data_IF_446948233601
#
_entry.id   IF_446948233601
#
_cell.length_a   1.000
_cell.length_b   1.000
_cell.length_c   1.000
_cell.angle_alpha   90.00
_cell.angle_beta   90.00
_cell.angle_gamma   90.00
#
_symmetry.space_group_name_H-M   'P 1'
#
loop_
_entity.id
_entity.type
_entity.pdbx_description
1 polymer ?
#
# COMPACT_ATOMS: atom_id res chain seq x y z
N UNK A 1 28.63 56.08 -1.50
CA UNK A 1 27.82 55.56 -2.84
C UNK A 1 26.87 54.99 -2.83
N UNK A 2 25.88 55.52 -3.51
CA UNK A 2 24.49 55.00 -4.10
C UNK A 2 24.55 53.37 -4.39
N UNK A 3 23.62 52.77 -4.76
CA UNK A 3 23.14 51.78 -4.66
C UNK A 3 22.55 50.22 -5.86
N UNK A 4 22.45 49.13 -5.79
CA UNK A 4 21.00 49.15 -6.73
C UNK A 4 20.59 47.26 -6.08
N UNK A 5 19.47 47.29 -5.43
CA UNK A 5 18.44 47.12 -6.89
C UNK A 5 18.05 45.93 -6.42
N UNK A 6 16.81 45.22 -5.39
CA UNK A 6 15.87 44.22 -6.29
C UNK A 6 15.95 43.51 -6.95
N UNK A 7 15.32 42.36 -6.68
CA UNK A 7 14.68 41.62 -7.40
C UNK A 7 13.69 40.37 -7.23
N UNK A 8 12.60 40.69 -6.65
CA UNK A 8 11.47 39.63 -6.37
C UNK A 8 11.05 38.93 -7.27
N UNK A 9 10.72 37.67 -7.43
CA UNK A 9 9.83 36.86 -8.38
C UNK A 9 9.33 35.65 -7.58
N UNK A 10 8.11 35.77 -7.36
CA UNK A 10 6.69 34.94 -7.58
C UNK A 10 7.17 33.34 -7.37
N UNK A 11 6.52 32.86 -6.05
CA UNK A 11 5.71 31.53 -5.84
C UNK A 11 5.90 30.63 -6.78
N UNK A 12 5.34 29.41 -6.71
CA UNK A 12 4.80 27.86 -6.98
C UNK A 12 5.47 26.94 -5.69
N UNK A 13 4.62 26.49 -5.05
CA UNK A 13 4.74 25.03 -4.26
C UNK A 13 5.55 25.38 -3.66
N UNK A 14 5.57 25.82 -2.24
CA UNK A 14 6.17 25.63 -1.22
C UNK A 14 5.67 24.00 -0.78
N UNK A 15 6.31 22.63 -0.83
CA UNK A 15 6.28 22.11 -0.58
C UNK A 15 7.26 21.65 1.03
N UNK A 16 6.78 21.82 2.05
CA UNK A 16 7.88 21.66 3.02
C UNK A 16 8.24 20.06 3.54
N UNK A 17 9.04 19.82 2.86
CA UNK A 17 9.61 18.46 3.40
C UNK A 17 10.30 18.90 4.59
N UNK A 18 9.95 18.41 5.44
CA UNK A 18 11.00 18.24 7.13
C UNK A 18 11.57 17.73 6.63
N UNK A 19 13.32 18.17 6.81
CA UNK A 19 13.88 17.72 6.68
C UNK A 19 14.28 16.95 8.38
N UNK A 20 14.51 15.99 8.23
CA UNK A 20 14.83 15.15 9.52
C UNK A 20 16.54 15.03 9.68
N UNK A 21 16.95 16.35 10.63
CA UNK A 21 18.74 16.56 10.70
C UNK A 21 18.37 15.50 12.01
N UNK A 22 18.87 14.75 11.70
CA UNK A 22 19.54 13.97 13.11
C UNK A 22 20.55 14.49 14.08
N UNK A 23 20.02 15.30 14.79
CA UNK A 23 20.45 15.76 15.82
C UNK A 23 21.15 15.14 17.01
N UNK A 24 22.39 15.02 16.92
CA UNK A 24 22.87 13.92 18.31
C UNK A 24 22.59 13.99 19.67
N UNK A 25 21.77 13.49 19.65
CA UNK A 25 21.64 12.74 21.04
C UNK A 25 22.56 11.88 21.53
N UNK A 26 23.13 12.80 23.06
CA UNK A 26 24.01 11.73 23.51
C UNK A 26 22.78 10.26 24.28
N UNK A 27 21.97 9.88 23.93
CA UNK A 27 21.37 9.19 24.34
C UNK A 27 22.18 7.87 24.22
N UNK A 28 21.96 6.72 25.29
CA UNK A 28 22.49 5.44 25.37
C UNK A 28 22.01 4.41 24.35
N UNK A 29 22.41 3.92 23.10
CA UNK A 29 21.87 3.07 22.12
C UNK A 29 20.68 2.33 22.85
N UNK A 30 19.20 2.35 21.78
CA UNK A 30 18.28 1.03 22.06
C UNK A 30 18.95 -0.07 21.91
N UNK A 31 18.56 -1.28 22.73
CA UNK A 31 18.66 -2.32 22.47
C UNK A 31 17.04 -2.89 21.73
N UNK A 32 17.26 -2.97 20.61
CA UNK A 32 16.05 -2.80 19.65
C UNK A 32 15.63 -4.69 19.49
N UNK A 33 13.94 -4.89 19.75
CA UNK A 33 13.54 -6.29 19.20
C UNK A 33 12.98 -5.87 17.75
N UNK A 34 13.11 -6.03 16.47
CA UNK A 34 12.66 -5.99 15.47
C UNK A 34 11.83 -7.30 14.99
N UNK A 35 10.60 -7.18 14.95
CA UNK A 35 9.42 -7.92 14.18
C UNK A 35 9.13 -7.12 12.48
N UNK A 36 9.39 -7.97 12.29
CA UNK A 36 8.80 -7.93 10.29
C UNK A 36 9.18 -8.81 9.46
N UNK A 37 9.14 -8.99 8.14
CA UNK A 37 8.92 -10.17 7.19
C UNK A 37 9.22 -9.65 5.90
N UNK A 38 8.40 -8.41 5.57
CA UNK A 38 8.60 -8.44 4.19
C UNK A 38 9.14 -7.14 3.33
N UNK A 39 9.05 -7.42 2.24
CA UNK A 39 9.76 -5.86 1.09
C UNK A 39 9.31 -4.51 2.29
N UNK A 40 8.46 -4.44 2.57
CA UNK A 40 8.16 -3.23 3.20
C UNK A 40 9.04 -2.69 4.51
N UNK A 41 8.92 -4.23 5.52
CA UNK A 41 9.67 -3.54 6.71
C UNK A 41 11.41 -3.82 6.75
N UNK A 42 11.78 -4.81 5.14
CA UNK A 42 13.32 -4.56 5.19
C UNK A 42 13.74 -3.27 5.46
N UNK A 43 13.26 -2.04 4.80
CA UNK A 43 14.24 -0.71 4.49
C UNK A 43 14.29 -0.21 5.92
N UNK A 44 13.19 -0.39 6.91
CA UNK A 44 13.47 -0.06 8.56
C UNK A 44 14.29 -0.98 9.00
N UNK A 45 14.43 -2.56 9.10
CA UNK A 45 15.67 -3.19 9.60
C UNK A 45 16.99 -2.38 9.35
N UNK A 46 16.87 -2.13 7.96
CA UNK A 46 18.43 -1.75 7.37
C UNK A 46 18.73 -0.19 7.90
N UNK A 47 17.85 0.35 7.89
CA UNK A 47 17.82 1.72 8.75
C UNK A 47 18.33 1.75 10.28
N UNK A 48 17.68 1.01 10.74
CA UNK A 48 17.95 0.90 12.29
C UNK A 48 19.31 0.30 11.99
N UNK A 49 20.25 -0.85 11.64
CA UNK A 49 20.94 -1.61 11.60
C UNK A 49 22.34 -0.54 11.56
N UNK A 50 22.42 -0.09 10.13
CA UNK A 50 23.45 0.72 8.68
C UNK A 50 23.33 1.97 10.33
N UNK A 51 22.62 2.45 10.84
CA UNK A 51 22.59 3.69 11.95
C UNK A 51 22.90 2.91 13.22
N UNK A 52 23.24 1.87 13.42
CA UNK A 52 23.85 1.15 14.71
C UNK A 52 25.64 0.60 14.71
N UNK A 53 25.87 -0.15 13.31
CA UNK A 53 27.22 -0.02 13.19
C UNK A 53 28.17 1.11 13.54
N UNK A 54 27.52 1.85 12.96
CA UNK A 54 28.35 3.49 12.36
C UNK A 54 28.57 4.04 13.46
N UNK A 55 28.39 3.80 15.34
CA UNK A 55 28.07 4.36 16.39
C UNK A 55 28.75 3.58 17.40
N UNK A 56 29.33 1.71 16.87
CA UNK A 56 29.37 1.11 17.49
C UNK A 56 28.74 0.52 19.02
N UNK A 57 27.58 0.48 19.02
CA UNK A 57 26.68 0.43 19.67
C UNK A 57 25.21 -0.28 19.75
N UNK A 58 25.32 -1.65 20.82
CA UNK A 58 24.79 -2.62 21.06
C UNK A 58 23.23 -3.05 19.81
N UNK A 59 23.44 -4.67 20.35
CA UNK A 59 22.58 -5.46 19.80
C UNK A 59 21.11 -5.08 19.27
N UNK A 60 20.95 -5.55 18.19
CA UNK A 60 19.59 -5.86 17.55
C UNK A 60 19.11 -7.57 17.58
N UNK A 61 18.10 -8.09 17.72
CA UNK A 61 17.82 -8.98 17.82
C UNK A 61 16.12 -8.80 16.91
N UNK A 62 16.16 -10.10 15.81
CA UNK A 62 14.79 -10.06 14.90
C UNK A 62 14.24 -10.88 15.61
N UNK A 63 12.74 -11.16 15.29
CA UNK A 63 11.75 -12.14 15.51
C UNK A 63 11.06 -12.05 14.46
N UNK A 64 10.81 -13.52 13.54
CA UNK A 64 10.62 -13.66 12.39
C UNK A 64 9.70 -14.95 12.50
N UNK A 65 8.66 -15.07 11.52
CA UNK A 65 7.68 -15.46 11.59
C UNK A 65 8.51 -17.08 10.00
N UNK A 66 8.55 -18.17 11.45
CA UNK A 66 8.82 -19.18 10.80
C UNK A 66 9.93 -19.86 9.25
N UNK A 67 11.14 -19.15 9.03
CA UNK A 67 11.82 -19.16 8.50
C UNK A 67 12.74 -18.02 8.13
N UNK A 68 14.36 -18.40 7.91
CA UNK A 68 15.37 -16.94 7.35
C UNK A 68 14.97 -17.23 6.12
N UNK A 69 13.92 -17.40 5.64
CA UNK A 69 13.21 -17.35 3.99
C UNK A 69 12.75 -15.92 3.62
N UNK A 70 12.24 -15.19 4.61
CA UNK A 70 11.51 -13.91 4.06
C UNK A 70 12.78 -13.31 3.58
N UNK A 71 12.44 -11.41 3.42
CA UNK A 71 12.99 -10.47 2.91
C UNK A 71 13.92 -10.00 3.72
N UNK A 72 13.34 -9.64 5.50
CA UNK A 72 13.91 -9.61 6.60
C UNK A 72 14.70 -10.67 7.07
N UNK A 73 14.88 -11.99 6.79
CA UNK A 73 15.31 -12.61 7.74
C UNK A 73 16.74 -13.22 7.01
N UNK A 74 16.63 -13.14 5.42
CA UNK A 74 17.80 -13.32 4.68
C UNK A 74 19.05 -12.00 4.52
N UNK A 75 18.09 -11.05 5.05
CA UNK A 75 19.32 -9.98 5.26
C UNK A 75 19.66 -9.91 6.64
N UNK A 76 19.00 -10.49 7.39
CA UNK A 76 19.97 -10.81 9.01
C UNK A 76 20.60 -11.42 9.12
N UNK A 77 20.47 -12.73 8.56
CA UNK A 77 21.29 -14.09 8.30
C UNK A 77 22.51 -12.91 7.68
N UNK A 78 22.58 -12.32 6.80
CA UNK A 78 23.45 -11.68 5.70
C UNK A 78 24.66 -10.63 6.10
N UNK A 79 23.38 -9.80 7.43
CA UNK A 79 24.21 -8.66 8.34
C UNK A 79 25.08 -9.61 10.04
N UNK A 80 24.90 -10.62 10.22
CA UNK A 80 25.27 -11.39 11.42
C UNK A 80 24.19 -11.20 12.13
N UNK A 81 23.11 -10.53 12.02
CA UNK A 81 21.96 -9.92 13.21
C UNK A 81 21.75 -11.22 13.88
N UNK A 82 21.10 -11.41 14.95
CA UNK A 82 20.85 -13.15 15.73
C UNK A 82 19.17 -12.63 15.50
N UNK A 83 18.65 -13.93 14.88
CA UNK A 83 17.40 -13.94 14.98
C UNK A 83 16.34 -15.31 15.44
N UNK A 84 15.38 -14.90 15.94
CA UNK A 84 14.62 -16.17 16.39
C UNK A 84 13.16 -15.87 15.40
N UNK A 85 13.02 -17.33 16.14
CA UNK A 85 11.11 -17.70 15.37
C UNK A 85 10.68 -17.66 16.34
N UNK A 86 9.51 -17.21 15.47
CA UNK A 86 8.31 -16.42 16.47
C UNK A 86 7.35 -17.98 16.33
N UNK A 87 7.14 -18.22 18.09
CA UNK A 87 7.07 -17.05 19.00
C UNK A 87 8.10 -16.85 19.54
N UNK A 88 8.15 -15.67 20.12
CA UNK A 88 9.16 -15.40 20.81
C UNK A 88 9.06 -14.42 22.32
N UNK A 89 9.40 -14.30 23.60
CA UNK A 89 9.13 -13.45 24.21
C UNK A 89 10.03 -13.28 25.14
N UNK A 90 10.95 -12.30 24.92
CA UNK A 90 12.17 -11.93 25.82
C UNK A 90 12.07 -11.43 27.16
N UNK A 91 13.16 -11.60 28.50
CA UNK A 91 12.48 -11.67 29.88
C UNK A 91 12.09 -9.51 29.63
N UNK A 92 11.35 -9.46 30.42
CA UNK A 92 11.33 -7.86 31.03
C UNK A 92 12.64 -7.48 30.51
N UNK A 93 12.53 -6.09 30.15
CA UNK A 93 13.85 -5.44 30.10
C UNK A 93 14.98 -5.78 29.34
N UNK A 94 14.99 -7.12 29.05
CA UNK A 94 16.28 -7.51 28.23
C UNK A 94 16.35 -6.49 27.04
N UNK A 95 15.48 -5.88 26.12
CA UNK A 95 15.08 -4.48 25.39
C UNK A 95 14.35 -3.69 25.91
N UNK A 96 14.75 -2.52 25.34
CA UNK A 96 14.49 -1.05 26.02
C UNK A 96 12.96 -0.80 24.99
N UNK A 97 13.32 -1.53 23.49
CA UNK A 97 12.00 -0.81 22.70
C UNK A 97 11.87 -2.14 22.01
N UNK A 98 10.42 -2.69 21.61
CA UNK A 98 9.92 -3.17 20.23
C UNK A 98 10.14 -2.23 18.95
N UNK A 99 10.19 -2.76 17.76
CA UNK A 99 9.97 -2.18 16.61
C UNK A 99 8.90 -3.36 15.60
N UNK A 100 8.37 -3.17 15.32
CA UNK A 100 7.26 -3.42 14.33
C UNK A 100 7.20 -3.37 13.07
N UNK A 101 6.73 -3.76 11.83
CA UNK A 101 6.75 -3.62 10.04
C UNK A 101 5.90 -4.51 9.53
N UNK A 102 4.98 -4.61 9.49
CA UNK A 102 4.31 -5.93 7.83
C UNK A 102 4.48 -7.25 8.77
N UNK A 103 4.56 -7.21 9.93
CA UNK A 103 4.87 -8.46 10.60
C UNK A 103 3.53 -9.38 10.31
N UNK A 104 2.27 -9.18 10.40
CA UNK A 104 1.37 -10.21 10.37
C UNK A 104 0.42 -10.90 11.27
N UNK A 105 1.29 -10.53 12.75
CA UNK A 105 0.56 -11.36 14.14
C UNK A 105 0.26 -10.96 14.21
N UNK A 106 -0.65 -11.03 15.13
CA UNK A 106 -1.54 -10.09 16.47
C UNK A 106 -0.45 -11.08 17.95
N UNK A 107 0.09 -9.61 18.32
CA UNK A 107 1.22 -9.37 19.53
C UNK A 107 0.71 -9.47 21.07
N UNK A 108 1.46 -10.74 21.48
CA UNK A 108 0.25 -10.80 22.54
C UNK A 108 0.87 -9.76 24.06
N UNK A 109 0.31 -9.35 24.37
CA UNK A 109 0.09 -8.57 26.13
C UNK A 109 1.34 -8.71 27.06
N UNK A 110 1.89 -10.34 26.97
CA UNK A 110 3.19 -10.31 27.69
C UNK A 110 4.29 -9.86 26.68
N UNK A 111 4.51 -9.96 25.43
CA UNK A 111 5.47 -9.36 24.95
C UNK A 111 5.59 -7.49 24.49
N UNK A 112 4.44 -7.04 24.45
CA UNK A 112 4.59 -5.63 24.38
C UNK A 112 4.65 -5.53 25.60
N UNK A 113 4.30 -5.75 27.15
CA UNK A 113 4.58 -5.25 27.93
C UNK A 113 6.43 -6.02 28.67
N UNK A 114 7.06 -6.68 27.65
CA UNK A 114 8.37 -6.97 28.11
C UNK A 114 9.12 -5.82 27.44
N UNK A 115 8.69 -4.68 26.91
CA UNK A 115 9.90 -3.70 27.22
C UNK A 115 9.64 -2.02 27.87
N UNK A 116 10.81 -1.48 28.25
CA UNK A 116 10.10 0.08 28.72
C UNK A 116 9.51 0.82 27.95
N UNK A 117 9.43 0.91 26.62
CA UNK A 117 9.44 2.12 25.91
C UNK A 117 7.94 1.68 24.95
N UNK A 118 7.55 0.35 25.32
CA UNK A 118 6.62 -0.21 24.40
C UNK A 118 6.95 -0.77 23.02
N UNK A 119 6.08 -1.17 22.52
CA UNK A 119 6.56 -0.85 20.84
C UNK A 119 6.03 -0.48 19.82
N UNK A 120 7.01 0.68 19.02
CA UNK A 120 6.74 1.56 17.85
C UNK A 120 6.59 0.38 16.75
N UNK A 121 5.06 0.71 16.14
CA UNK A 121 4.66 0.52 15.00
C UNK A 121 4.71 1.20 14.12
N UNK A 122 5.41 0.86 12.56
CA UNK A 122 5.36 1.71 11.42
C UNK A 122 4.01 1.45 10.35
N UNK A 123 3.29 2.12 10.33
CA UNK A 123 1.80 1.79 10.03
C UNK A 123 2.00 2.69 8.13
N UNK A 124 1.68 2.26 6.96
CA UNK A 124 1.74 2.99 5.99
C UNK A 124 0.18 3.17 5.70
N UNK A 125 -0.51 4.38 6.42
CA UNK A 125 -0.76 5.55 6.35
C UNK A 125 -1.25 6.50 7.12
N UNK A 126 -2.03 7.34 6.94
CA UNK A 126 -2.52 8.57 8.29
C UNK A 126 -3.66 8.02 8.71
N UNK A 127 -2.87 7.62 10.00
CA UNK A 127 -4.44 6.92 11.04
C UNK A 127 -4.92 8.29 11.43
N UNK A 128 -6.33 8.13 11.56
CA UNK A 128 -7.45 6.61 12.05
C UNK A 128 -7.51 6.19 10.97
N UNK A 129 -7.17 6.86 9.17
CA UNK A 129 -7.80 6.14 8.35
C UNK A 129 -6.88 4.86 7.77
N UNK A 130 -7.53 3.69 7.50
CA UNK A 130 -7.28 2.63 7.02
C UNK A 130 -6.36 1.89 7.94
N UNK A 131 -6.62 1.61 9.06
CA UNK A 131 -6.58 0.15 10.05
C UNK A 131 -6.69 -1.01 9.69
N UNK A 132 -5.45 -1.56 9.37
CA UNK A 132 -5.81 -2.99 9.43
C UNK A 132 -4.43 -3.94 8.75
N UNK A 133 -4.44 -4.51 7.54
CA UNK A 133 -3.48 -5.41 7.19
C UNK A 133 -3.11 -5.01 5.68
N UNK A 134 -3.72 -3.71 5.14
CA UNK A 134 -3.73 -3.94 3.72
C UNK A 134 -3.82 -1.99 3.11
N UNK A 135 -3.34 -1.41 4.28
CA UNK A 135 -3.90 -0.02 4.07
C UNK A 135 -3.05 0.73 3.00
N UNK A 136 -2.03 0.17 2.23
CA UNK A 136 -1.98 0.64 0.72
C UNK A 136 -3.16 0.89 -0.51
N UNK A 137 -3.27 -0.54 -0.55
CA UNK A 137 -4.49 -0.88 -1.37
C UNK A 137 -5.91 -0.39 -1.31
N UNK A 138 -6.04 -0.17 -0.25
CA UNK A 138 -7.21 0.41 0.29
C UNK A 138 -7.07 1.87 0.16
N UNK A 139 -5.84 2.46 0.18
CA UNK A 139 -5.67 4.23 -0.25
C UNK A 139 -5.41 4.08 -1.64
N UNK A 140 -4.98 3.40 -2.38
CA UNK A 140 -5.25 3.07 -3.74
C UNK A 140 -6.61 3.10 -4.58
N UNK A 141 -7.18 2.25 -3.94
CA UNK A 141 -8.68 1.35 -4.21
C UNK A 141 -9.68 3.10 -4.05
N UNK A 142 -9.60 3.39 -2.83
CA UNK A 142 -10.74 5.32 -2.61
C UNK A 142 -10.21 5.84 -2.97
N UNK A 143 -9.08 5.86 -4.32
CA UNK A 143 -8.78 7.15 -5.22
C UNK A 143 -8.18 8.55 -4.25
N UNK A 144 -7.54 8.31 -3.03
CA UNK A 144 -6.68 9.46 -2.26
C UNK A 144 -5.43 10.17 -2.83
N UNK A 145 -5.68 11.27 -2.68
CA UNK A 145 -4.48 11.84 -3.63
C UNK A 145 -2.92 11.76 -2.58
N UNK A 146 -3.74 11.68 -1.40
CA UNK A 146 -2.62 11.76 -0.15
C UNK A 146 -2.79 10.65 0.85
N UNK A 147 -1.54 10.07 1.35
CA UNK A 147 -1.88 9.41 2.26
C UNK A 147 -0.44 9.16 3.18
N UNK A 148 0.35 8.80 4.01
CA UNK A 148 1.44 8.64 4.71
C UNK A 148 1.84 7.56 5.43
N UNK A 149 2.65 8.09 6.68
CA UNK A 149 3.29 7.15 7.65
C UNK A 149 2.66 7.66 8.79
N UNK A 150 2.61 7.05 9.74
CA UNK A 150 2.46 7.13 10.98
C UNK A 150 3.04 6.20 11.78
N UNK A 151 3.98 6.35 12.43
CA UNK A 151 4.98 5.82 13.89
C UNK A 151 4.02 5.90 14.90
N UNK A 152 3.26 4.61 15.95
CA UNK A 152 2.42 5.42 16.79
C UNK A 152 2.99 3.92 17.69
N UNK A 153 2.92 3.67 19.23
CA UNK A 153 2.84 2.87 20.28
C UNK A 153 1.96 1.89 19.41
N UNK A 154 2.03 0.09 19.88
CA UNK A 154 0.82 -0.60 19.72
C UNK A 154 -0.04 -0.22 20.84
N UNK A 155 -1.31 -0.79 21.13
CA UNK A 155 -2.10 -1.11 21.96
C UNK A 155 -2.33 -2.93 22.04
N UNK A 156 -2.08 -3.25 23.24
CA UNK A 156 -2.77 -4.76 23.44
C UNK A 156 -3.98 -5.16 23.25
N UNK A 157 -4.09 -6.34 22.00
CA UNK A 157 -5.79 -6.80 21.82
C UNK A 157 -6.29 -5.90 20.72
N UNK A 158 -5.49 -5.25 20.19
CA UNK A 158 -6.26 -4.24 18.93
C UNK A 158 -5.19 -3.75 17.83
N UNK A 159 -5.34 -4.05 16.93
CA UNK A 159 -4.32 -3.85 15.57
C UNK A 159 -4.65 -1.58 15.35
N UNK A 160 -3.84 -0.80 15.43
CA UNK A 160 -3.99 0.27 14.96
C UNK A 160 -4.36 1.30 15.82
N UNK A 161 -4.40 1.00 16.59
CA UNK A 161 -5.41 1.99 17.40
C UNK A 161 -4.63 2.64 18.68
N UNK A 162 -3.56 2.12 18.66
CA UNK A 162 -2.58 3.19 20.02
C UNK A 162 -2.21 4.53 19.45
N UNK A 163 -1.57 5.55 20.78
CA UNK A 163 -1.17 6.38 20.50
C UNK A 163 0.22 6.80 19.41
N UNK A 164 -0.30 8.21 18.70
CA UNK A 164 0.24 8.50 17.48
C UNK A 164 1.39 9.23 17.89
N UNK A 165 2.75 9.11 17.74
CA UNK A 165 4.10 9.49 17.95
C UNK A 165 4.10 10.52 17.15
N UNK A 166 4.39 10.20 15.72
CA UNK A 166 5.01 11.07 14.61
C UNK A 166 3.90 10.48 13.26
N UNK A 167 3.29 11.50 12.42
CA UNK A 167 2.53 11.40 11.11
C UNK A 167 3.42 12.28 10.02
N UNK A 168 3.42 11.94 8.79
CA UNK A 168 4.08 12.27 7.66
C UNK A 168 3.28 12.56 6.29
N UNK A 169 2.88 12.64 5.71
CA UNK A 169 1.93 13.16 4.49
C UNK A 169 2.74 13.25 3.61
N UNK A 170 1.97 12.34 2.93
CA UNK A 170 2.94 11.97 1.12
C UNK A 170 1.94 12.13 0.17
N UNK A 171 2.28 12.77 -1.02
CA UNK A 171 1.21 12.55 -1.91
C UNK A 171 1.50 11.77 -3.01
N UNK A 172 0.05 10.89 -3.35
CA UNK A 172 0.36 9.94 -4.18
C UNK A 172 -0.07 10.37 -5.88
N UNK A 173 1.19 9.68 -6.59
CA UNK A 173 1.00 9.94 -8.13
C UNK A 173 0.53 9.47 -8.84
N UNK A 174 -0.47 10.13 -9.73
CA UNK A 174 -1.20 10.09 -10.84
C UNK A 174 -0.98 8.56 -11.66
N UNK A 175 -1.60 7.36 -11.00
CA UNK A 175 -1.41 6.04 -12.04
C UNK A 175 -0.31 5.25 -11.07
N UNK A 176 -0.02 5.62 -9.84
CA UNK A 176 0.91 4.78 -8.75
C UNK A 176 0.22 3.04 -8.61
N UNK A 177 0.88 2.08 -8.65
CA UNK A 177 0.51 1.42 -8.35
C UNK A 177 0.44 1.04 -6.83
N UNK A 178 0.19 -0.10 -6.34
CA UNK A 178 0.51 -0.42 -4.70
C UNK A 178 2.03 -0.91 -4.01
N UNK A 179 2.55 -1.45 -5.37
CA UNK A 179 3.90 -1.75 -5.52
C UNK A 179 4.48 -0.58 -4.95
N UNK A 180 4.59 0.14 -6.30
CA UNK A 180 5.52 1.35 -6.18
C UNK A 180 4.93 2.34 -4.62
N UNK A 181 3.89 2.38 -4.47
CA UNK A 181 3.59 3.57 -3.37
C UNK A 181 4.50 2.82 -2.01
N UNK A 182 3.82 1.15 -2.08
CA UNK A 182 5.04 0.51 -0.75
C UNK A 182 6.44 0.64 -0.60
N UNK A 183 6.60 1.06 -1.63
CA UNK A 183 8.10 1.40 -1.88
C UNK A 183 8.78 2.27 -1.30
N UNK A 184 7.97 3.34 -1.90
CA UNK A 184 7.51 4.98 -1.46
C UNK A 184 7.58 5.24 0.13
N UNK A 185 6.40 4.41 0.69
CA UNK A 185 6.21 4.62 2.87
C UNK A 185 6.96 3.88 2.59
N UNK A 186 7.54 3.10 2.58
CA UNK A 186 8.55 2.00 3.47
C UNK A 186 10.00 3.09 3.56
N UNK A 187 10.09 3.53 2.32
CA UNK A 187 11.48 4.49 2.32
C UNK A 187 11.70 5.53 3.46
N UNK A 188 9.75 6.21 3.34
CA UNK A 188 9.47 7.18 4.24
C UNK A 188 9.50 6.66 5.62
N UNK A 189 8.79 5.55 6.10
CA UNK A 189 9.04 5.14 6.96
C UNK A 189 9.88 4.54 7.80
N UNK A 190 11.19 4.09 7.30
CA UNK A 190 12.59 4.40 7.55
C UNK A 190 13.16 5.15 8.16
N UNK A 191 12.81 6.58 7.49
CA UNK A 191 13.21 7.99 7.68
C UNK A 191 12.72 8.07 9.65
N UNK A 192 11.85 8.22 9.09
CA UNK A 192 10.39 8.58 10.53
C UNK A 192 10.91 7.71 11.20
N UNK A 193 10.92 6.15 11.18
CA UNK A 193 11.50 5.54 12.37
C UNK A 193 13.04 5.68 13.18
N UNK A 194 13.70 6.20 12.48
CA UNK A 194 15.43 6.51 12.68
C UNK A 194 14.71 7.71 13.72
N UNK A 195 14.16 8.89 13.05
CA UNK A 195 13.80 10.07 13.75
C UNK A 195 12.69 9.77 15.18
N UNK A 196 12.07 9.33 15.15
CA UNK A 196 11.22 8.20 16.41
C UNK A 196 11.95 7.55 17.33
N UNK A 197 12.88 6.95 17.05
CA UNK A 197 13.84 6.60 17.69
C UNK A 197 15.06 7.43 18.51
N UNK A 198 15.55 8.29 17.83
CA UNK A 198 16.45 9.11 18.42
C UNK A 198 16.04 10.58 19.46
N UNK A 199 14.53 10.58 19.53
CA UNK A 199 13.69 11.68 20.24
C UNK A 199 13.27 10.84 20.70
N UNK A 200 12.69 9.62 21.35
CA UNK A 200 11.58 8.89 21.58
C UNK A 200 10.69 9.06 22.97
N UNK A 201 11.95 9.36 24.01
CA UNK A 201 11.34 10.01 25.11
C UNK A 201 10.57 11.35 25.01
N UNK A 202 10.57 12.35 23.95
CA UNK A 202 9.94 13.56 24.03
C UNK A 202 8.62 13.05 23.23
N UNK A 203 8.69 12.39 22.34
CA UNK A 203 8.01 11.66 21.41
C UNK A 203 6.53 10.89 22.19
N UNK A 204 6.64 10.23 23.37
CA UNK A 204 5.99 10.17 24.58
C UNK A 204 5.37 10.61 24.63
N UNK A 205 5.96 11.68 25.35
CA UNK A 205 5.14 12.67 26.11
C UNK A 205 4.52 13.23 25.63
N UNK A 206 4.62 14.21 24.28
CA UNK A 206 3.60 14.57 22.81
C UNK A 206 2.62 13.46 22.41
N UNK A 207 2.69 12.30 22.96
CA UNK A 207 1.72 11.21 22.03
C UNK A 207 0.63 11.42 22.41
N UNK A 208 -0.49 11.18 20.86
CA UNK A 208 -1.64 11.77 20.91
C UNK A 208 -2.28 10.55 20.88
N UNK A 209 -3.89 10.61 21.20
CA UNK A 209 -4.58 9.49 21.14
C UNK A 209 -5.15 9.85 19.69
N UNK A 210 -5.46 8.96 19.15
CA UNK A 210 -6.40 8.64 17.82
C UNK A 210 -7.50 9.43 18.06
N UNK A 211 -7.86 10.32 17.06
CA UNK A 211 -9.22 10.31 16.77
C UNK A 211 -10.22 9.60 16.50
N UNK A 212 -11.48 9.46 17.11
CA UNK A 212 -12.60 8.41 16.60
C UNK A 212 -13.03 8.96 15.41
N UNK A 213 -13.12 10.17 14.88
CA UNK A 213 -13.26 10.92 13.41
C UNK A 213 -12.39 10.71 12.67
N UNK A 214 -13.34 10.05 11.25
CA UNK A 214 -12.39 9.74 10.45
C UNK A 214 -11.91 8.40 10.40
N UNK A 215 -11.67 7.42 11.21
CA UNK A 215 -11.36 6.03 11.23
C UNK A 215 -12.23 4.60 10.15
N UNK A 216 -11.06 4.48 9.56
CA UNK A 216 -11.38 3.66 8.45
C UNK A 216 -10.50 2.30 8.52
N UNK A 217 -11.35 0.84 7.91
CA UNK A 217 -10.55 0.09 7.81
C UNK A 217 -9.99 -0.58 6.80
N UNK A 218 -8.90 -1.56 6.90
CA UNK A 218 -8.35 -1.77 5.84
C UNK A 218 -8.01 -3.43 5.54
N UNK A 219 -8.83 -3.82 5.56
CA UNK A 219 -8.61 -5.30 5.51
C UNK A 219 -7.88 -5.91 4.45
N UNK A 220 -7.50 -7.23 4.70
CA UNK A 220 -6.64 -7.86 3.60
C UNK A 220 -7.47 -8.50 2.29
N UNK A 221 -6.58 -7.81 1.23
CA UNK A 221 -6.72 -8.06 -0.22
C UNK A 221 -7.13 -9.97 -0.19
N UNK A 222 -8.56 -9.85 -0.67
CA UNK A 222 -8.65 -11.50 -1.38
C UNK A 222 -9.16 -11.71 -2.53
N UNK A 223 -8.78 -12.68 -3.30
CA UNK A 223 -8.79 -13.33 -4.26
C UNK A 223 -10.25 -12.87 -5.33
N UNK A 224 -10.83 -13.26 -4.26
CA UNK A 224 -13.21 -12.14 -4.90
C UNK A 224 -12.75 -10.44 -5.05
N UNK A 225 -11.75 -9.77 -4.61
CA UNK A 225 -11.74 -8.04 -4.82
C UNK A 225 -10.77 -8.18 -6.16
N UNK A 226 -10.41 -9.18 -6.96
CA UNK A 226 -10.38 -8.84 -8.26
C UNK A 226 -11.20 -9.43 -9.02
N UNK A 227 -12.34 -9.59 -9.05
CA UNK A 227 -13.40 -9.57 -9.75
C UNK A 227 -14.10 -8.55 -10.57
N UNK A 228 -14.04 -8.05 -11.58
CA UNK A 228 -14.39 -6.88 -12.58
C UNK A 228 -16.08 -7.32 -12.35
N UNK A 229 -16.62 -6.00 -12.09
CA UNK A 229 -17.91 -5.89 -11.87
C UNK A 229 -18.40 -4.79 -12.96
N UNK A 230 -18.22 -5.61 -14.70
CA UNK A 230 -18.63 -4.34 -15.65
C UNK A 230 -19.52 -3.21 -15.83
N UNK A 231 -20.67 -3.66 -14.76
CA UNK A 231 -22.08 -3.03 -14.75
C UNK A 231 -22.20 -1.75 -13.60
N UNK A 232 -21.19 -1.91 -12.44
CA UNK A 232 -21.39 -1.21 -11.42
C UNK A 232 -20.01 -0.17 -11.79
N UNK A 233 -19.01 -0.67 -12.31
CA UNK A 233 -17.52 0.11 -12.12
C UNK A 233 -17.42 1.04 -13.11
N UNK A 234 -17.12 2.16 -12.69
CA UNK A 234 -16.42 3.31 -13.91
C UNK A 234 -14.78 2.79 -14.33
N UNK A 235 -14.57 3.28 -15.58
CA UNK A 235 -13.17 2.73 -16.13
C UNK A 235 -12.45 3.17 -15.03
N UNK A 236 -12.04 4.43 -14.22
CA UNK A 236 -11.49 4.84 -12.67
C UNK A 236 -11.21 3.48 -11.63
N UNK A 237 -12.62 3.32 -11.06
CA UNK A 237 -12.92 2.54 -10.47
C UNK A 237 -12.02 0.81 -10.54
N UNK A 238 -12.27 0.34 -11.90
CA UNK A 238 -11.46 -0.80 -12.61
C UNK A 238 -9.85 -0.43 -12.47
N UNK A 239 -9.57 1.12 -12.79
CA UNK A 239 -8.09 1.07 -12.92
C UNK A 239 -7.11 1.64 -11.76
N UNK A 240 -8.17 1.60 -10.29
CA UNK A 240 -7.89 2.08 -9.30
C UNK A 240 -7.58 0.11 -8.61
N UNK A 241 -8.69 -0.73 -9.23
CA UNK A 241 -8.73 -1.83 -8.41
C UNK A 241 -7.57 -2.78 -9.23
N UNK A 242 -7.29 -2.36 -10.66
CA UNK A 242 -5.77 -2.55 -11.36
C UNK A 242 -4.66 -2.50 -10.39
N UNK A 243 -4.58 -1.37 -10.12
CA UNK A 243 -3.36 -0.45 -9.51
C UNK A 243 -3.34 -0.78 -7.81
N UNK A 244 -4.40 -1.07 -7.38
CA UNK A 244 -4.58 -1.94 -5.65
C UNK A 244 -4.59 -3.37 -5.65
N UNK A 245 -5.28 -4.14 -6.83
CA UNK A 245 -5.36 -5.26 -6.08
C UNK A 245 -4.45 -6.37 -7.40
N UNK A 246 -4.66 -5.94 -8.32
CA UNK A 246 -3.56 -6.81 -9.31
C UNK A 246 -2.13 -6.90 -9.15
N UNK A 247 -1.78 -6.03 -7.95
CA UNK A 247 -0.21 -6.30 -8.12
C UNK A 247 -0.18 -7.62 -6.74
N UNK A 248 -1.02 -7.88 -6.45
CA UNK A 248 -1.41 -9.61 -5.79
C UNK A 248 -2.49 -10.44 -6.53
N UNK A 249 -3.39 -10.14 -7.22
CA UNK A 249 -4.57 -10.70 -7.98
C UNK A 249 -4.95 -10.19 -9.34
N UNK A 250 -4.10 -10.55 -10.17
CA UNK A 250 -4.47 -10.33 -11.49
C UNK A 250 -6.05 -10.46 -11.39
N UNK A 251 -6.79 -9.14 -12.18
CA UNK A 251 -8.15 -8.85 -12.63
C UNK A 251 -8.89 -9.93 -13.16
N UNK A 252 -9.87 -10.19 -12.99
CA UNK A 252 -10.39 -11.51 -13.70
C UNK A 252 -12.07 -11.33 -13.78
N UNK A 253 -12.31 -11.80 -14.95
CA UNK A 253 -13.91 -11.93 -14.97
C UNK A 253 -14.08 -13.52 -15.39
N UNK A 254 -15.03 -13.76 -16.06
CA UNK A 254 -15.52 -14.66 -17.01
C UNK A 254 -16.07 -14.68 -18.27
N UNK A 255 -16.09 -15.61 -19.09
CA UNK A 255 -16.22 -15.34 -20.67
C UNK A 255 -16.21 -17.13 -20.63
N UNK A 256 -17.87 -17.27 -21.43
CA UNK A 256 -18.19 -18.76 -21.77
C UNK A 256 -18.29 -19.68 -20.48
N UNK A 257 -18.44 -19.19 -19.68
CA UNK A 257 -18.54 -20.07 -17.91
C UNK A 257 -17.15 -19.86 -17.59
N UNK A 258 -16.28 -19.89 -18.01
CA UNK A 258 -14.91 -19.96 -17.84
C UNK A 258 -14.15 -18.50 -17.38
N UNK A 259 -13.36 -18.74 -16.69
CA UNK A 259 -12.31 -17.94 -15.71
C UNK A 259 -11.30 -17.28 -16.94
N UNK A 260 -11.45 -16.01 -16.72
CA UNK A 260 -10.67 -15.21 -17.71
C UNK A 260 -10.07 -14.07 -16.74
N UNK A 261 -8.73 -13.58 -17.03
CA UNK A 261 -8.11 -12.98 -16.01
C UNK A 261 -7.33 -11.98 -17.32
N UNK A 262 -7.29 -10.59 -16.90
CA UNK A 262 -7.22 -9.70 -17.57
C UNK A 262 -5.82 -8.98 -17.02
N UNK A 263 -5.01 -9.07 -18.02
CA UNK A 263 -3.28 -8.87 -17.76
C UNK A 263 -3.16 -7.26 -18.75
N UNK A 264 -2.30 -6.57 -18.39
CA UNK A 264 -1.56 -5.47 -19.21
C UNK A 264 -2.01 -4.92 -19.39
N UNK A 265 -3.39 -4.20 -18.93
CA UNK A 265 -4.21 -2.96 -18.78
C UNK A 265 -3.55 -1.31 -19.22
N UNK A 266 -4.19 -1.22 -20.52
CA UNK A 266 -3.98 -0.02 -20.74
C UNK A 266 -4.10 1.28 -19.94
N UNK A 267 -3.08 2.20 -19.63
CA UNK A 267 -3.12 3.15 -18.99
C UNK A 267 -4.40 4.17 -19.01
N UNK A 268 -5.19 4.56 -18.55
CA UNK A 268 -6.28 5.39 -18.57
C UNK A 268 -5.67 6.92 -19.60
N UNK A 269 -4.90 7.24 -19.22
CA UNK A 269 -4.73 8.78 -19.79
C UNK A 269 -4.02 8.14 -21.08
N UNK A 270 -3.20 6.76 -21.42
CA UNK A 270 -2.64 6.49 -23.02
C UNK A 270 -4.18 5.86 -23.15
N UNK A 271 -5.53 5.40 -22.85
CA UNK A 271 -6.27 4.78 -23.42
C UNK A 271 -7.49 6.50 -24.05
N UNK A 272 -7.61 7.11 -23.39
CA UNK A 272 -8.32 8.72 -23.66
C UNK A 272 -8.84 8.88 -25.08
N UNK A 273 -7.19 8.84 -25.95
CA UNK A 273 -7.18 9.01 -27.38
C UNK A 273 -8.09 7.41 -28.26
N UNK A 274 -8.09 6.54 -27.62
CA UNK A 274 -8.57 5.48 -27.99
C UNK A 274 -9.99 5.34 -27.96
N UNK A 275 -10.43 6.01 -26.68
CA UNK A 275 -11.84 5.74 -26.56
C UNK A 275 -12.73 6.99 -27.57
N UNK A 276 -12.08 7.82 -27.96
CA UNK A 276 -12.44 8.52 -28.89
C UNK A 276 -13.63 8.13 -29.82
N UNK A 277 -12.34 6.55 -30.17
CA UNK A 277 -13.18 5.97 -31.56
C UNK A 277 -13.86 5.02 -31.26
N UNK A 278 -14.29 5.03 -30.11
CA UNK A 278 -15.44 3.57 -29.79
C UNK A 278 -16.82 3.69 -29.63
N UNK A 279 -17.36 2.85 -29.91
CA UNK A 279 -19.03 3.21 -30.47
C UNK A 279 -19.36 3.86 -29.10
N UNK A 280 -20.58 4.27 -28.82
CA UNK A 280 -21.08 4.76 -28.00
C UNK A 280 -21.22 4.05 -26.86
N UNK A 281 -21.55 4.51 -25.84
CA UNK A 281 -21.82 4.04 -24.53
C UNK A 281 -23.41 3.08 -24.27
N UNK A 282 -23.89 3.06 -25.64
CA UNK A 282 -25.40 2.21 -25.86
C UNK A 282 -25.13 0.47 -25.85
N UNK A 283 -24.00 0.23 -25.87
CA UNK A 283 -23.95 -0.90 -25.87
C UNK A 283 -23.92 -1.91 -24.59
N UNK A 284 -24.19 -2.84 -24.46
CA UNK A 284 -24.00 -3.60 -22.75
C UNK A 284 -22.74 -3.83 -22.51
N UNK A 285 -22.82 -3.52 -20.93
CA UNK A 285 -21.49 -3.49 -20.04
C UNK A 285 -20.60 -5.23 -20.39
N UNK A 286 -19.65 -5.40 -20.18
CA UNK A 286 -18.64 -6.69 -20.24
C UNK A 286 -18.44 -6.61 -22.13
N UNK A 287 -19.04 -5.72 -23.04
CA UNK A 287 -19.03 -6.06 -24.32
C UNK A 287 -17.44 -5.93 -24.97
N UNK A 288 -16.86 -6.98 -25.58
CA UNK A 288 -15.32 -6.69 -26.03
C UNK A 288 -15.65 -6.24 -27.60
N UNK A 289 -14.44 -5.36 -27.68
CA UNK A 289 -13.89 -4.79 -29.00
C UNK A 289 -12.30 -4.49 -29.14
N UNK A 290 -11.85 -5.23 -30.08
CA UNK A 290 -10.24 -5.04 -30.17
C UNK A 290 -10.09 -4.16 -31.33
N UNK A 291 -9.45 -3.00 -30.76
CA UNK A 291 -8.96 -2.07 -30.95
C UNK A 291 -7.52 -2.13 -31.72
N UNK A 292 -7.88 -2.15 -33.22
CA UNK A 292 -6.41 -2.64 -34.39
C UNK A 292 -5.24 -1.90 -34.09
N UNK A 293 -5.48 -0.32 -33.86
CA UNK A 293 -3.95 0.44 -33.64
C UNK A 293 -3.29 0.38 -32.54
N UNK A 294 -4.08 -0.02 -31.31
CA UNK A 294 -3.23 -0.19 -29.95
C UNK A 294 -3.26 -1.38 -29.45
N UNK A 295 -3.52 -2.69 -30.79
CA UNK A 295 -3.14 -4.18 -30.67
C UNK A 295 -4.05 -4.79 -28.84
N UNK A 296 -5.17 -3.58 -28.49
CA UNK A 296 -6.09 -4.29 -27.43
C UNK A 296 -7.36 -4.34 -27.38
N UNK A 297 -8.02 -5.17 -26.12
CA UNK A 297 -9.23 -5.27 -26.16
C UNK A 297 -9.94 -4.21 -25.36
N UNK A 298 -10.54 -3.21 -25.36
CA UNK A 298 -11.01 -2.58 -25.18
C UNK A 298 -12.22 -3.37 -24.48
N UNK A 299 -13.05 -3.39 -23.65
CA UNK A 299 -14.24 -3.82 -23.01
C UNK A 299 -15.11 -2.47 -22.39
N UNK A 300 -16.46 -2.69 -22.30
CA UNK A 300 -17.41 -1.96 -22.42
C UNK A 300 -18.10 -2.10 -20.64
N UNK A 301 -17.90 -1.07 -19.75
CA UNK A 301 -18.22 -0.74 -18.22
C UNK A 301 -19.05 0.41 -18.00
N UNK A 302 -19.19 0.47 -16.71
CA UNK A 302 -20.46 1.39 -16.66
C UNK A 302 -20.78 2.52 -17.33
N UNK A 303 -19.66 3.22 -17.54
CA UNK A 303 -19.89 4.39 -18.04
C UNK A 303 -18.46 5.02 -18.59
N UNK A 304 -18.10 4.21 -19.61
CA UNK A 304 -16.97 3.98 -20.80
C UNK A 304 -16.03 2.77 -20.90
N UNK A 305 -15.34 2.75 -21.31
CA UNK A 305 -14.22 1.66 -21.95
C UNK A 305 -12.96 1.68 -20.67
N UNK A 306 -12.16 0.11 -20.84
CA UNK A 306 -11.38 -0.02 -20.53
C UNK A 306 -10.16 -1.05 -21.64
N UNK A 307 -9.28 -0.98 -21.55
CA UNK A 307 -8.61 -1.87 -22.31
C UNK A 307 -7.43 -2.53 -21.58
N UNK A 308 -7.18 -3.79 -22.41
CA UNK A 308 -5.74 -4.58 -21.89
C UNK A 308 -5.26 -5.32 -22.98
N UNK A 309 -3.85 -5.39 -23.07
CA UNK A 309 -2.84 -5.67 -24.11
C UNK A 309 -2.53 -7.57 -24.30
N UNK A 310 -3.20 -8.23 -23.19
CA UNK A 310 -2.63 -9.46 -22.81
C UNK A 310 -4.16 -9.69 -21.64
N UNK A 311 -4.54 -11.13 -22.40
CA UNK A 311 -5.29 -11.99 -21.67
C UNK A 311 -5.30 -13.72 -21.27
N UNK A 312 -5.45 -14.35 -20.13
CA UNK A 312 -4.96 -15.34 -19.81
C UNK A 312 -6.40 -15.87 -19.58
N UNK A 313 -6.37 -16.43 -20.52
CA UNK A 313 -7.90 -17.91 -21.11
C UNK A 313 -7.18 -18.82 -21.86
N UNK A 314 -7.13 -19.69 -21.01
CA UNK A 314 -6.38 -21.16 -20.64
C UNK A 314 -5.06 -21.58 -20.66
N UNK A 315 -4.88 -20.44 -21.28
CA UNK A 315 -3.22 -20.17 -21.78
C UNK A 315 -2.95 -18.31 -21.58
N UNK A 316 -1.90 -18.03 -21.46
CA UNK A 316 -1.53 -16.29 -21.82
C UNK A 316 -1.64 -16.22 -23.09
N UNK A 317 -2.23 -14.84 -23.49
CA UNK A 317 -2.52 -14.77 -25.04
C UNK A 317 -1.89 -13.33 -25.22
N UNK A 318 -1.91 -12.67 -26.33
CA UNK A 318 -2.16 -11.40 -26.83
C UNK A 318 -3.91 -11.06 -26.58
N UNK A 319 -4.32 -10.14 -26.94
CA UNK A 319 -5.75 -9.33 -26.86
C UNK A 319 -6.18 -9.84 -28.58
N UNK A 320 -5.18 -9.78 -29.54
CA UNK A 320 -5.25 -9.82 -30.73
C UNK A 320 -5.63 -11.35 -31.13
N UNK A 321 -4.88 -12.52 -30.24
CA UNK A 321 -4.92 -13.49 -30.33
C UNK A 321 -6.36 -14.21 -29.84
N UNK A 322 -6.41 -13.45 -28.90
CA UNK A 322 -7.85 -13.94 -27.90
C UNK A 322 -9.24 -13.38 -29.13
N UNK A 323 -8.82 -12.37 -29.53
CA UNK A 323 -9.92 -11.60 -30.61
C UNK A 323 -10.71 -12.75 -31.86
N UNK A 324 -9.31 -12.99 -32.40
CA UNK A 324 -9.55 -13.58 -33.17
C UNK A 324 -9.34 -15.29 -33.32
N UNK A 325 -9.44 -15.92 -32.13
CA UNK A 325 -10.11 -17.16 -31.67
C UNK A 325 -11.41 -17.07 -30.79
N UNK A 326 -11.54 -16.14 -29.94
CA UNK A 326 -12.97 -15.95 -29.02
C UNK A 326 -13.74 -14.98 -29.59
N UNK A 327 -13.19 -14.32 -30.36
CA UNK A 327 -14.32 -13.05 -30.15
C UNK A 327 -15.10 -12.58 -31.99
N UNK A 328 -14.09 -12.74 -32.71
CA UNK A 328 -14.34 -12.71 -33.91
C UNK A 328 -15.45 -13.96 -34.75
N UNK A 329 -15.65 -15.07 -34.22
CA UNK A 329 -16.56 -16.18 -34.39
C UNK A 329 -17.46 -15.78 -34.38
N UNK A 330 -18.83 -16.15 -35.78
CA UNK A 330 -20.19 -15.92 -35.34
C UNK A 330 -21.28 -16.32 -34.46
N UNK A 331 -20.69 -17.79 -33.95
CA UNK A 331 -20.94 -18.30 -32.90
C UNK A 331 -20.22 -17.81 -31.74
N UNK A 332 -19.83 -16.52 -31.30
CA UNK A 332 -19.63 -15.86 -30.45
C UNK A 332 -19.98 -14.44 -29.99
N UNK A 333 -20.86 -14.05 -31.17
CA UNK A 333 -21.18 -12.54 -31.37
C UNK A 333 -22.56 -12.44 -30.22
N UNK A 334 -22.31 -11.33 -29.96
CA UNK A 334 -22.92 -10.55 -28.38
C UNK A 334 -22.40 -11.39 -27.15
N UNK A 335 -21.69 -12.27 -27.26
CA UNK A 335 -21.10 -12.93 -26.11
C UNK A 335 -20.66 -11.58 -25.30
N UNK A 336 -20.49 -11.52 -24.12
CA UNK A 336 -19.72 -10.14 -23.04
C UNK A 336 -18.96 -11.12 -21.80
N UNK A 337 -18.04 -10.20 -21.38
CA UNK A 337 -17.53 -10.43 -20.05
C UNK A 337 -18.49 -10.25 -18.92
N UNK A 338 -18.59 -11.17 -18.08
CA UNK A 338 -19.61 -11.25 -16.89
C UNK A 338 -19.24 -10.56 -15.92
N UNK A 339 -19.81 -9.58 -15.39
CA UNK A 339 -19.66 -8.72 -14.08
C UNK A 339 -20.05 -10.34 -12.89
N UNK A 340 -19.25 -10.03 -11.78
CA UNK A 340 -19.39 -10.22 -10.64
C UNK A 340 -19.28 -9.56 -9.22
N UNK A 341 -19.67 -9.61 -8.71
CA UNK A 341 -19.55 -8.91 -7.14
C UNK A 341 -18.23 -9.29 -6.67
N UNK A 342 -17.53 -8.09 -6.30
CA UNK A 342 -16.15 -8.04 -5.49
C UNK A 342 -16.08 -7.63 -4.33
N UNK A 343 -17.14 -6.84 -3.84
CA UNK A 343 -16.98 -6.27 -2.58
C UNK A 343 -16.70 -5.10 -2.04
N UNK A 344 -15.99 -4.49 -2.92
CA UNK A 344 -14.86 -2.90 -3.13
C UNK A 344 -15.53 -2.01 -3.01
N UNK A 345 -16.85 -1.86 -3.52
CA UNK A 345 -18.02 -0.32 -3.13
C UNK A 345 -18.77 -0.47 -2.08
N UNK A 346 -19.35 -1.29 -1.54
CA UNK A 346 -19.94 -1.35 -0.12
C UNK A 346 -18.51 -0.76 1.07
N UNK A 347 -17.50 -0.73 0.50
CA UNK A 347 -16.49 -0.46 1.47
C UNK A 347 -16.35 1.08 1.38
N UNK A 348 -16.52 1.77 0.45
CA UNK A 348 -16.37 3.28 0.73
C UNK A 348 -17.49 4.15 0.82
N UNK A 349 -18.81 3.09 0.53
CA UNK A 349 -19.70 4.06 0.16
C UNK A 349 -20.04 3.59 2.35
N UNK A 350 -20.15 3.14 2.34
CA UNK A 350 -20.16 2.72 3.89
C UNK A 350 -19.35 3.74 5.02
N UNK A 351 -17.82 3.93 4.39
CA UNK A 351 -17.31 4.85 5.07
C UNK A 351 -16.74 6.25 4.65
N UNK A 352 -18.06 6.44 4.19
CA UNK A 352 -17.95 7.88 3.50
C UNK A 352 -19.32 8.77 4.03
N UNK A 353 -20.12 7.72 4.42
CA UNK A 353 -21.65 8.26 5.12
C UNK A 353 -20.69 8.53 6.60
N UNK A 354 -19.64 8.51 7.59
CA UNK A 354 -19.44 8.99 8.57
C UNK A 354 -18.82 10.25 8.29
N UNK A 355 -18.10 10.60 7.22
CA UNK A 355 -17.39 12.00 6.73
C UNK A 355 -18.51 12.92 6.59
N UNK A 356 -19.78 12.69 6.23
CA UNK A 356 -21.02 13.94 5.75
C UNK A 356 -21.71 14.23 7.21
N UNK A 357 -21.84 13.71 8.50
CA UNK A 357 -22.45 13.71 9.37
C UNK A 357 -21.49 14.90 10.85
N UNK A 358 -20.76 15.80 10.63
CA UNK A 358 -20.00 16.23 11.30
C UNK A 358 -19.66 17.84 10.83
#
# INVERSE_FOLDING_TARGET
MSPFLSKCLSLTGMQTRRRYCLTQSKSQPWKILFLGTDDFSLPHLQAVHNRYERFDVTYILIIEALTFSCAVGKYAMQAGIQGHVWPYVPQPGAFDVGVVASFGHLLPAELINAFPHGILNVHPSLLPKFRGSAPINHTILSGDSVTGVSIMQIAAHRFDVGPLLLQEKCNIEEGISATELRSQLSSLGSKMLLHALSDLHNLEKEAKVQSEVGVSKAPKIKLKHARVNWERQTPRDIDRQYRAVGTVHTLQSEWQGQVVKMDDMVPLKEFQPIEKGLPSNDVPCGTPLFHIASESLCIKCRDGWVAFRQIVFKKQMSAKDFSNGYISSDRNHGETFQSHENGLRNYFENNTIAEREC
#
